data_IF_830401363577
#
_entry.id   IF_830401363577
#
_cell.length_a   1.000
_cell.length_b   1.000
_cell.length_c   1.000
_cell.angle_alpha   90.00
_cell.angle_beta   90.00
_cell.angle_gamma   90.00
#
_symmetry.space_group_name_H-M   'P 1'
#
loop_
_entity.id
_entity.type
_entity.pdbx_description
1 polymer ?
#
# COMPACT_ATOMS: atom_id res chain seq x y z
N UNK A 1 20.84 51.85 -0.32
CA UNK A 1 20.27 51.41 -1.07
C UNK A 1 20.79 49.40 -0.41
N UNK A 2 19.29 49.14 0.04
CA UNK A 2 19.04 48.13 1.27
C UNK A 2 19.14 46.55 0.87
N UNK A 3 20.71 46.30 1.63
CA UNK A 3 20.98 44.74 1.79
C UNK A 3 20.35 43.88 2.29
N UNK A 4 19.25 44.76 2.68
CA UNK A 4 17.75 43.53 3.83
C UNK A 4 17.50 42.76 2.91
N UNK A 5 17.01 42.74 1.27
CA UNK A 5 16.77 41.58 1.07
C UNK A 5 17.05 40.35 0.67
N UNK A 6 18.38 39.93 0.53
CA UNK A 6 19.09 38.96 0.33
C UNK A 6 18.69 37.69 0.89
N UNK A 7 18.58 37.15 2.54
CA UNK A 7 18.57 36.94 3.50
C UNK A 7 16.74 35.74 3.28
N UNK A 8 16.14 36.75 3.34
CA UNK A 8 14.24 35.91 3.36
C UNK A 8 13.73 35.42 2.22
N UNK A 9 14.76 36.06 1.17
CA UNK A 9 13.91 35.45 -0.49
C UNK A 9 14.56 33.85 -0.52
N UNK A 10 16.29 34.18 -0.04
CA UNK A 10 17.09 32.98 -0.27
C UNK A 10 16.21 31.53 0.86
N UNK A 11 15.98 31.92 1.83
CA UNK A 11 15.31 30.77 2.70
C UNK A 11 14.14 30.86 2.62
N UNK A 12 12.91 31.56 1.96
CA UNK A 12 11.69 31.20 1.46
C UNK A 12 12.14 29.89 0.15
N UNK A 13 13.26 30.42 -0.57
CA UNK A 13 13.27 29.72 -1.87
C UNK A 13 14.14 27.72 -1.32
N UNK A 14 14.47 28.22 0.11
CA UNK A 14 15.06 27.07 0.54
C UNK A 14 14.07 26.41 1.02
N UNK A 15 13.24 27.24 1.77
CA UNK A 15 11.74 26.31 2.53
C UNK A 15 11.14 25.26 1.36
N UNK A 16 10.88 25.94 0.41
CA UNK A 16 10.03 25.90 -0.99
C UNK A 16 10.46 24.76 -1.28
N UNK A 17 11.87 24.49 -1.66
CA UNK A 17 12.63 23.03 -2.42
C UNK A 17 12.73 22.14 -1.30
N UNK A 18 12.76 22.50 0.47
CA UNK A 18 12.53 21.27 1.18
C UNK A 18 11.18 20.84 1.14
N UNK A 19 10.08 21.32 1.16
CA UNK A 19 8.68 20.82 0.99
C UNK A 19 8.34 20.08 -0.13
N UNK A 20 9.30 20.64 -1.48
CA UNK A 20 8.78 19.85 -2.47
C UNK A 20 9.83 18.49 -2.39
N UNK A 21 10.60 18.61 -1.67
CA UNK A 21 11.31 16.51 -1.57
C UNK A 21 10.66 16.09 -0.04
N UNK A 22 9.75 16.46 0.05
CA UNK A 22 9.43 15.25 1.04
C UNK A 22 7.92 14.91 1.02
N UNK A 23 7.64 14.56 -0.27
CA UNK A 23 6.09 13.91 -0.69
C UNK A 23 6.49 12.83 -1.61
N UNK A 24 7.48 11.74 -1.30
CA UNK A 24 7.36 10.38 -1.56
C UNK A 24 5.98 10.24 -0.94
N UNK A 25 5.07 10.10 -1.61
CA UNK A 25 3.65 8.93 -1.83
C UNK A 25 3.54 8.92 -2.52
N UNK A 26 3.25 7.37 -3.31
CA UNK A 26 3.04 6.64 -4.23
C UNK A 26 1.83 7.21 -5.42
N UNK A 27 2.25 8.22 -5.40
CA UNK A 27 1.37 9.85 -6.41
C UNK A 27 0.20 8.96 -7.53
N UNK A 28 -0.78 8.34 -7.60
CA UNK A 28 -1.81 8.10 -8.18
C UNK A 28 -2.09 9.14 -9.42
N UNK A 29 -1.93 8.95 -10.58
CA UNK A 29 -2.66 10.17 -11.94
C UNK A 29 -3.74 9.82 -11.88
N UNK A 30 -4.34 10.64 -12.57
CA UNK A 30 -5.78 10.72 -13.07
C UNK A 30 -6.06 10.66 -14.67
N UNK A 31 -6.96 9.63 -15.30
CA UNK A 31 -7.00 8.82 -16.72
C UNK A 31 -7.98 9.55 -16.81
N UNK A 32 -8.53 9.82 -18.07
CA UNK A 32 -10.11 10.17 -18.90
C UNK A 32 -10.69 9.61 -19.94
N UNK A 33 -11.28 9.17 -20.38
CA UNK A 33 -11.12 8.13 -21.54
C UNK A 33 -12.42 6.87 -21.11
N UNK A 34 -12.44 6.36 -23.06
CA UNK A 34 -13.59 5.43 -22.68
C UNK A 34 -13.33 3.84 -22.70
N UNK A 35 -13.81 2.90 -22.06
CA UNK A 35 -13.54 1.31 -21.99
C UNK A 35 -13.46 0.82 -23.41
N UNK A 36 -12.78 0.15 -23.38
CA UNK A 36 -12.64 -1.18 -24.45
C UNK A 36 -12.36 -2.58 -24.23
N UNK A 37 -13.14 -3.57 -24.30
CA UNK A 37 -13.03 -4.88 -23.96
C UNK A 37 -12.32 -5.60 -24.62
N UNK A 38 -10.84 -6.36 -24.82
CA UNK A 38 -10.26 -6.87 -26.08
C UNK A 38 -10.19 -7.81 -25.17
N UNK A 39 -10.35 -9.23 -25.72
CA UNK A 39 -9.87 -10.78 -25.76
C UNK A 39 -10.65 -11.11 -23.81
N UNK A 40 -11.33 -10.41 -23.17
CA UNK A 40 -12.15 -10.28 -21.89
C UNK A 40 -10.93 -9.29 -21.13
N UNK A 41 -10.67 -8.67 -21.57
CA UNK A 41 -9.81 -7.44 -20.83
C UNK A 41 -10.03 -6.22 -21.07
N UNK A 42 -9.74 -5.72 -19.68
CA UNK A 42 -10.58 -4.00 -20.28
C UNK A 42 -9.43 -2.87 -20.61
N UNK A 43 -9.41 -1.92 -21.29
CA UNK A 43 -8.72 -0.71 -21.62
C UNK A 43 -9.14 0.09 -21.46
N UNK A 44 -8.12 1.68 -20.94
CA UNK A 44 -9.19 2.89 -20.94
C UNK A 44 -8.17 3.08 -22.79
N UNK A 45 -9.21 4.13 -23.37
CA UNK A 45 -8.76 4.56 -24.52
C UNK A 45 -8.86 6.13 -24.29
N UNK A 46 -7.75 7.16 -24.04
CA UNK A 46 -7.79 8.45 -23.33
C UNK A 46 -7.26 9.31 -24.64
N UNK A 47 -7.46 8.62 -26.14
CA UNK A 47 -7.99 9.54 -27.30
C UNK A 47 -6.58 9.46 -28.62
N UNK A 48 -5.49 9.24 -27.60
CA UNK A 48 -3.98 9.19 -28.50
C UNK A 48 -3.66 7.79 -27.73
N UNK A 49 -3.94 7.07 -26.72
CA UNK A 49 -3.14 5.60 -26.12
C UNK A 49 -4.77 4.91 -25.76
N UNK A 50 -3.88 3.54 -25.53
CA UNK A 50 -4.86 2.91 -25.11
C UNK A 50 -3.92 1.84 -24.05
N UNK A 51 -4.64 2.15 -22.94
CA UNK A 51 -3.70 1.83 -21.60
C UNK A 51 -4.76 0.43 -21.03
N UNK A 52 -4.07 -1.11 -20.97
CA UNK A 52 -4.63 -2.29 -19.73
C UNK A 52 -4.47 -1.82 -18.37
N UNK A 53 -5.98 -2.15 -18.01
CA UNK A 53 -6.52 -1.70 -16.51
C UNK A 53 -6.05 -3.06 -15.67
N UNK A 54 -5.41 -2.73 -14.53
CA UNK A 54 -5.42 -3.54 -13.59
C UNK A 54 -6.62 -3.84 -12.97
N UNK A 55 -8.23 -4.27 -12.63
CA UNK A 55 -8.66 -4.23 -11.90
C UNK A 55 -9.07 -5.34 -10.83
N UNK A 56 -10.15 -5.20 -9.68
CA UNK A 56 -10.29 -6.27 -9.03
C UNK A 56 -11.04 -7.67 -9.77
N UNK A 57 -10.87 -8.26 -9.33
CA UNK A 57 -11.74 -9.53 -9.81
C UNK A 57 -12.78 -9.29 -10.30
N UNK A 58 -13.29 -10.24 -10.85
CA UNK A 58 -15.13 -10.16 -11.35
C UNK A 58 -15.81 -10.10 -10.49
N UNK A 59 -15.85 -11.26 -9.75
CA UNK A 59 -16.54 -11.10 -8.65
C UNK A 59 -16.33 -10.16 -7.56
N UNK A 60 -15.34 -9.70 -7.70
CA UNK A 60 -15.45 -8.02 -6.03
C UNK A 60 -15.90 -6.77 -7.09
N UNK A 61 -16.32 -7.01 -8.75
CA UNK A 61 -16.81 -5.89 -9.30
C UNK A 61 -18.14 -6.44 -9.26
N UNK A 62 -18.54 -7.73 -9.06
CA UNK A 62 -20.05 -8.11 -9.36
C UNK A 62 -21.28 -8.02 -7.92
N UNK A 63 -20.43 -8.24 -7.03
CA UNK A 63 -20.22 -7.85 -5.02
C UNK A 63 -20.71 -6.47 -5.52
N UNK A 64 -20.46 -5.46 -5.50
CA UNK A 64 -20.27 -3.91 -4.88
C UNK A 64 -20.79 -3.30 -6.80
N UNK A 65 -21.65 -3.98 -7.46
CA UNK A 65 -22.52 -4.06 -8.16
C UNK A 65 -22.25 -2.54 -9.16
N UNK A 66 -20.64 -3.20 -9.93
CA UNK A 66 -20.07 -2.23 -10.85
C UNK A 66 -19.90 -3.14 -12.15
N UNK A 67 -20.92 -2.66 -13.05
CA UNK A 67 -20.95 -3.51 -14.49
C UNK A 67 -20.20 -2.60 -15.77
N UNK A 68 -19.38 -3.12 -15.81
CA UNK A 68 -18.36 -1.98 -17.33
C UNK A 68 -18.83 -2.88 -18.65
N UNK A 69 -19.15 -2.10 -19.38
CA UNK A 69 -19.63 -1.92 -20.73
C UNK A 69 -18.63 -1.25 -21.41
N UNK A 70 -18.30 -1.73 -22.79
CA UNK A 70 -17.20 -1.14 -23.94
C UNK A 70 -18.17 0.12 -24.06
N UNK A 71 -17.50 0.81 -24.36
CA UNK A 71 -17.59 2.40 -24.96
C UNK A 71 -17.89 3.55 -23.54
N UNK A 72 -17.97 2.70 -22.44
CA UNK A 72 -18.32 3.89 -20.91
C UNK A 72 -17.61 4.83 -21.05
N UNK A 73 -17.92 6.32 -20.33
CA UNK A 73 -16.98 6.95 -20.15
C UNK A 73 -17.08 6.99 -19.02
N UNK A 74 -15.39 7.19 -18.34
CA UNK A 74 -14.42 6.56 -17.12
C UNK A 74 -13.59 7.69 -16.34
N UNK A 75 -13.48 7.90 -15.54
CA UNK A 75 -12.29 8.35 -14.86
C UNK A 75 -11.51 7.07 -14.04
N UNK A 76 -10.36 7.93 -13.98
CA UNK A 76 -9.64 6.13 -13.18
C UNK A 76 -8.53 7.00 -12.79
N UNK A 77 -8.11 7.28 -11.44
CA UNK A 77 -7.33 7.28 -10.76
C UNK A 77 -6.19 5.82 -10.53
N UNK A 78 -5.22 5.79 -10.78
CA UNK A 78 -4.41 4.68 -10.54
C UNK A 78 -2.67 5.11 -10.68
N UNK A 79 -2.31 3.70 -10.96
CA UNK A 79 -0.86 4.22 -10.85
C UNK A 79 -0.40 3.46 -12.15
N UNK A 80 0.56 4.52 -13.31
CA UNK A 80 0.96 4.35 -14.22
C UNK A 80 2.30 3.07 -14.18
N UNK A 81 1.73 1.89 -14.73
CA UNK A 81 3.14 0.83 -14.88
C UNK A 81 3.96 0.95 -16.34
N UNK A 82 4.39 0.13 -17.01
CA UNK A 82 5.46 -0.12 -18.42
C UNK A 82 3.95 0.11 -19.49
N UNK A 83 2.92 -0.47 -19.10
CA UNK A 83 1.90 -0.34 -20.02
C UNK A 83 0.83 -0.84 -19.71
N UNK A 84 0.47 -0.68 -18.46
CA UNK A 84 -1.18 -1.11 -17.61
C UNK A 84 -1.15 -0.02 -16.70
N UNK A 85 -2.26 0.77 -16.14
CA UNK A 85 -2.83 1.32 -15.33
C UNK A 85 -3.47 0.44 -14.09
N UNK A 86 -2.44 0.46 -12.72
CA UNK A 86 -3.10 -0.13 -11.65
C UNK A 86 -3.88 0.78 -11.26
N UNK A 87 -5.68 0.29 -11.39
CA UNK A 87 -6.79 1.03 -10.99
C UNK A 87 -6.96 1.28 -9.20
N UNK A 88 -6.90 2.01 -9.17
CA UNK A 88 -6.68 2.55 -7.29
C UNK A 88 -8.45 3.05 -7.24
N UNK A 89 -8.97 3.95 -8.16
CA UNK A 89 -10.36 4.53 -8.21
C UNK A 89 -10.86 4.50 -9.24
N UNK A 90 -12.04 4.42 -9.61
CA UNK A 90 -12.58 4.47 -10.81
C UNK A 90 -14.02 5.53 -10.59
N UNK A 91 -14.16 6.31 -11.63
CA UNK A 91 -15.35 7.02 -11.73
C UNK A 91 -16.51 6.30 -12.52
N UNK A 92 -17.76 5.73 -12.93
CA UNK A 92 -18.51 5.58 -13.73
C UNK A 92 -19.61 5.86 -13.65
N UNK A 93 -20.74 6.88 -14.11
CA UNK A 93 -21.83 7.06 -14.49
C UNK A 93 -22.03 8.11 -13.24
N UNK A 94 -20.69 8.83 -12.68
CA UNK A 94 -20.71 9.91 -11.50
C UNK A 94 -20.45 9.36 -10.33
N UNK A 95 -20.17 7.87 -10.05
CA UNK A 95 -20.58 6.97 -9.02
C UNK A 95 -18.55 6.90 -8.42
N UNK A 96 -18.26 7.15 -7.37
CA UNK A 96 -16.72 6.46 -7.34
C UNK A 96 -16.96 5.23 -6.60
N UNK A 97 -16.13 4.44 -6.86
CA UNK A 97 -15.73 3.06 -6.72
C UNK A 97 -14.42 2.88 -6.21
N UNK A 98 -13.95 2.95 -5.27
CA UNK A 98 -12.51 2.88 -4.13
C UNK A 98 -11.73 1.06 -4.78
N UNK A 99 -10.64 0.70 -4.96
CA UNK A 99 -10.90 -0.36 -5.35
C UNK A 99 -8.89 -0.94 -4.00
N UNK A 100 -8.34 0.16 -3.92
CA UNK A 100 -7.18 0.09 -3.22
C UNK A 100 -7.55 0.59 -1.94
N UNK A 101 -6.50 0.84 -0.73
CA UNK A 101 -6.57 1.61 0.57
C UNK A 101 -5.69 2.49 0.17
N UNK A 102 -5.51 3.26 1.71
CA UNK A 102 -4.17 4.36 1.30
C UNK A 102 -3.32 4.26 1.06
N UNK A 103 -2.70 3.22 1.29
CA UNK A 103 -1.38 2.67 1.17
C UNK A 103 -0.96 1.66 -0.24
N UNK A 104 -2.31 1.64 -0.87
CA UNK A 104 -2.65 0.78 -1.86
C UNK A 104 -2.41 -0.70 -2.15
N UNK A 105 -3.08 -1.14 -0.95
CA UNK A 105 -3.69 -2.59 -0.48
C UNK A 105 -4.94 -3.05 -1.43
N UNK A 106 -5.21 -4.21 -2.07
CA UNK A 106 -6.41 -4.10 -2.94
C UNK A 106 -7.48 -4.81 -1.68
N UNK A 107 -8.66 -4.13 -1.95
CA UNK A 107 -9.44 -4.00 -0.80
C UNK A 107 -10.30 -5.33 -1.17
N UNK A 108 -9.94 -6.31 -2.15
CA UNK A 108 -10.73 -7.63 -2.67
C UNK A 108 -9.89 -8.74 -2.20
N UNK A 109 -8.43 -8.13 -1.87
CA UNK A 109 -8.00 -9.29 -1.20
C UNK A 109 -7.81 -9.07 0.50
N UNK A 110 -8.56 -9.96 1.13
CA UNK A 110 -7.94 -9.78 2.70
C UNK A 110 -6.37 -10.13 2.72
N UNK A 111 -5.65 -9.45 3.19
CA UNK A 111 -4.08 -9.18 3.14
C UNK A 111 -3.60 -10.68 4.33
N UNK A 112 -4.27 -11.73 4.29
CA UNK A 112 -3.91 -13.28 4.19
C UNK A 112 -3.18 -13.79 3.38
N UNK A 113 -2.45 -13.13 2.48
CA UNK A 113 -1.40 -14.07 2.22
C UNK A 113 -0.87 -14.76 3.32
N UNK A 114 -0.66 -16.00 3.69
CA UNK A 114 -0.17 -16.69 4.84
C UNK A 114 1.57 -16.53 4.97
N UNK A 115 1.90 -15.12 5.04
CA UNK A 115 2.65 -14.48 5.66
C UNK A 115 2.50 -14.06 6.86
N UNK A 116 2.88 -14.59 8.13
CA UNK A 116 2.96 -14.78 8.97
C UNK A 116 4.22 -14.90 9.91
N UNK A 117 5.06 -14.36 11.42
CA UNK A 117 6.24 -14.47 11.69
C UNK A 117 6.31 -15.99 12.11
N UNK A 118 7.00 -16.73 12.72
CA UNK A 118 7.13 -17.63 13.71
C UNK A 118 8.18 -17.40 14.59
N UNK A 119 8.31 -17.46 15.99
CA UNK A 119 9.24 -17.68 16.57
C UNK A 119 10.22 -18.86 17.04
N UNK A 120 11.19 -18.90 17.07
CA UNK A 120 12.44 -19.98 17.16
C UNK A 120 12.37 -19.82 18.72
N UNK A 121 11.74 -21.20 19.92
CA UNK A 121 11.76 -20.94 21.02
C UNK A 121 13.31 -21.23 21.34
N UNK A 122 14.41 -21.93 20.81
CA UNK A 122 15.34 -22.04 21.36
C UNK A 122 16.26 -21.00 21.26
N UNK A 123 16.18 -20.18 20.33
CA UNK A 123 16.77 -18.47 20.28
C UNK A 123 16.11 -17.35 20.79
N UNK A 124 14.51 -17.82 21.57
CA UNK A 124 14.24 -16.86 22.20
C UNK A 124 14.74 -17.04 23.46
N UNK A 125 14.85 -15.55 24.04
CA UNK A 125 15.31 -15.21 25.38
C UNK A 125 14.31 -14.69 26.54
N UNK A 126 13.57 -14.86 26.00
CA UNK A 126 11.90 -14.13 26.46
C UNK A 126 12.25 -12.74 27.34
N UNK A 127 13.11 -11.94 26.03
CA UNK A 127 13.03 -10.79 26.57
C UNK A 127 11.97 -9.55 26.43
N UNK A 128 10.97 -10.16 25.65
CA UNK A 128 9.35 -8.97 25.64
C UNK A 128 9.74 -7.87 24.78
N UNK A 129 10.43 -7.77 24.43
CA UNK A 129 10.66 -6.82 23.29
C UNK A 129 9.72 -6.47 22.37
N UNK A 130 9.92 -7.52 21.91
CA UNK A 130 8.55 -7.61 20.53
C UNK A 130 7.20 -7.48 21.20
N UNK A 131 6.71 -7.38 22.12
CA UNK A 131 5.28 -7.62 22.39
C UNK A 131 4.60 -6.23 22.24
N UNK A 132 4.98 -5.39 22.84
CA UNK A 132 4.84 -4.09 22.81
C UNK A 132 4.79 -3.45 21.36
N UNK A 133 5.72 -3.57 20.19
CA UNK A 133 5.72 -2.64 19.47
C UNK A 133 4.86 -3.50 18.09
N UNK A 134 3.94 -4.97 18.43
CA UNK A 134 2.98 -5.32 17.73
C UNK A 134 1.79 -4.86 17.49
N UNK A 135 1.59 -3.90 15.84
CA UNK A 135 0.31 -3.20 15.98
C UNK A 135 -1.50 -3.58 15.96
N UNK A 136 -0.99 -5.20 16.14
CA UNK A 136 -2.15 -6.09 15.91
C UNK A 136 -2.53 -6.95 17.33
N UNK A 137 -0.99 -6.81 18.09
CA UNK A 137 -1.51 -7.71 19.22
C UNK A 137 -1.58 -8.93 19.18
N UNK A 138 -0.73 -9.89 18.28
CA UNK A 138 -0.50 -10.99 17.72
C UNK A 138 0.36 -11.58 18.84
N UNK A 139 1.59 -10.93 19.40
CA UNK A 139 2.58 -11.63 20.17
C UNK A 139 2.36 -11.84 21.72
N UNK A 140 2.25 -13.08 22.18
CA UNK A 140 2.15 -13.61 24.00
C UNK A 140 3.02 -14.27 24.40
N UNK A 141 3.27 -14.26 25.61
CA UNK A 141 4.26 -15.09 26.28
C UNK A 141 3.73 -16.47 26.95
N UNK A 142 4.11 -17.18 26.39
CA UNK A 142 4.15 -18.85 26.83
C UNK A 142 5.05 -19.57 27.29
N UNK A 143 5.05 -19.77 28.61
CA UNK A 143 6.12 -20.53 29.26
C UNK A 143 7.91 -19.71 29.21
N UNK A 144 7.47 -18.03 29.04
CA UNK A 144 9.26 -17.44 28.89
C UNK A 144 9.22 -17.42 27.88
N UNK A 145 8.40 -17.81 26.23
CA UNK A 145 9.13 -17.94 24.86
C UNK A 145 8.06 -16.89 24.38
N UNK A 146 8.03 -15.98 23.49
CA UNK A 146 7.02 -15.15 22.31
C UNK A 146 6.37 -16.54 21.49
N UNK A 147 4.84 -15.92 21.17
CA UNK A 147 4.49 -17.07 20.68
C UNK A 147 3.56 -15.73 20.22
N UNK A 148 3.95 -16.31 18.27
CA UNK A 148 2.66 -15.39 17.38
C UNK A 148 1.61 -15.72 17.07
N UNK A 149 0.55 -15.25 17.09
CA UNK A 149 -0.67 -15.66 17.09
C UNK A 149 -0.81 -15.22 14.78
N UNK A 150 -0.72 -16.35 14.07
CA UNK A 150 -0.75 -16.13 12.90
C UNK A 150 -2.09 -15.60 12.60
N UNK A 151 -3.00 -15.99 13.11
CA UNK A 151 -4.36 -15.21 12.25
C UNK A 151 -4.55 -13.96 12.75
N UNK A 152 -3.72 -13.24 13.46
CA UNK A 152 -3.54 -11.83 13.94
C UNK A 152 -2.47 -11.16 13.35
N UNK A 153 -1.41 -11.91 12.48
CA UNK A 153 -0.36 -11.64 11.99
C UNK A 153 -0.52 -10.93 10.71
N UNK A 154 -0.38 -9.47 10.68
CA UNK A 154 -0.38 -8.93 9.26
C UNK A 154 0.67 -8.81 8.64
N UNK A 155 1.93 -9.87 8.91
CA UNK A 155 3.26 -9.65 8.16
C UNK A 155 4.09 -8.33 8.12
N UNK A 156 3.54 -7.69 9.14
CA UNK A 156 4.66 -6.26 9.18
C UNK A 156 5.89 -5.98 9.35
N UNK A 157 6.82 -7.44 9.61
CA UNK A 157 8.22 -7.46 10.26
C UNK A 157 8.51 -6.84 11.37
N UNK A 158 7.74 -5.81 12.07
CA UNK A 158 8.39 -4.83 13.15
C UNK A 158 9.10 -5.79 14.42
N UNK A 159 8.21 -6.80 14.56
CA UNK A 159 8.73 -7.89 15.60
C UNK A 159 10.24 -8.58 15.45
N UNK A 160 10.74 -8.94 14.00
CA UNK A 160 12.00 -9.20 14.02
C UNK A 160 12.52 -7.94 13.26
N UNK A 161 12.01 -6.84 12.38
CA UNK A 161 13.34 -6.27 11.71
C UNK A 161 13.58 -4.71 12.41
N UNK A 162 11.98 -4.00 13.56
CA UNK A 162 12.27 -2.99 14.63
C UNK A 162 11.28 -2.31 13.62
N UNK A 163 10.89 -0.97 14.01
CA UNK A 163 10.24 0.05 13.38
C UNK A 163 10.67 1.22 12.82
N UNK A 164 12.13 1.14 12.70
CA UNK A 164 13.14 2.17 12.63
C UNK A 164 13.35 3.29 13.26
N UNK A 165 12.28 3.59 15.04
CA UNK A 165 12.58 4.63 15.83
C UNK A 165 13.37 4.07 17.02
N UNK A 166 12.18 3.09 17.78
CA UNK A 166 12.84 2.65 19.38
C UNK A 166 12.87 1.41 19.72
N UNK A 167 12.33 0.71 18.77
CA UNK A 167 12.67 -0.58 18.48
C UNK A 167 13.39 -1.24 17.49
N UNK A 168 14.57 -1.78 17.87
CA UNK A 168 15.45 -2.25 16.69
C UNK A 168 15.23 -3.72 16.61
N UNK A 169 14.27 -4.53 16.93
CA UNK A 169 14.05 -6.00 16.38
C UNK A 169 14.28 -6.87 17.07
N UNK A 170 13.98 -7.97 16.63
CA UNK A 170 14.80 -9.08 17.49
C UNK A 170 15.93 -9.27 17.73
N UNK A 171 16.65 -9.30 19.23
CA UNK A 171 18.01 -8.96 19.38
C UNK A 171 18.64 -10.24 19.50
N UNK A 172 17.93 -11.69 19.07
CA UNK A 172 18.30 -12.32 18.93
C UNK A 172 18.03 -13.46 17.60
N UNK A 173 17.57 -12.61 16.66
CA UNK A 173 17.03 -13.43 15.17
C UNK A 173 16.35 -14.52 15.36
N UNK A 174 15.43 -14.08 16.48
CA UNK A 174 14.31 -15.41 17.02
C UNK A 174 13.09 -15.42 16.47
N UNK A 175 13.22 -14.63 15.38
CA UNK A 175 11.50 -14.88 14.96
C UNK A 175 12.08 -14.70 13.34
N UNK A 176 11.41 -15.46 12.18
CA UNK A 176 11.60 -15.50 11.21
C UNK A 176 10.15 -14.84 10.06
N UNK A 177 10.20 -14.58 9.22
CA UNK A 177 8.96 -14.87 8.39
C UNK A 177 8.44 -16.28 7.57
N UNK A 178 7.69 -16.56 7.82
CA UNK A 178 6.70 -17.72 6.96
C UNK A 178 6.33 -17.42 5.66
N UNK A 179 6.79 -17.57 4.38
CA UNK A 179 6.12 -17.78 3.31
C UNK A 179 5.48 -19.21 2.87
N UNK A 180 4.64 -19.32 2.37
CA UNK A 180 4.08 -20.62 2.61
C UNK A 180 3.90 -20.91 0.51
#
# INVERSE_FOLDING_TARGET
MNKKYSITILFLLILAVVFNIFSQDNKTELFSGKLKSIGGEWYINTGEDFFLLTLPPEEFLAENQIELKAKDKIEIQGIMGDEEIIVHKLILAEKEHVFRDSVGNPLWEDVAANEYYVVNPKKCIGCRLCVKPCPTDAITMVKGRAVIDADKCIACGICADGDGKNFKGCPTSAIDKVTE
#
